data_IF_426636514914
#
_entry.id   IF_426636514914
#
_cell.length_a   1.000
_cell.length_b   1.000
_cell.length_c   1.000
_cell.angle_alpha   90.00
_cell.angle_beta   90.00
_cell.angle_gamma   90.00
#
_symmetry.space_group_name_H-M   'P 1'
#
loop_
_entity.id
_entity.type
_entity.pdbx_description
1 polymer ?
#
# COMPACT_ATOMS: atom_id res chain seq x y z
N UNK A 1 -15.75 -36.85 -59.74
CA UNK A 1 -16.18 -35.51 -58.98
C UNK A 1 -15.84 -35.54 -57.79
N UNK A 2 -15.00 -35.27 -57.03
CA UNK A 2 -14.13 -35.32 -55.58
C UNK A 2 -14.55 -34.52 -54.67
N UNK A 3 -15.64 -34.13 -53.94
CA UNK A 3 -15.51 -33.20 -52.98
C UNK A 3 -14.37 -33.66 -51.65
N UNK A 4 -13.58 -32.80 -51.59
CA UNK A 4 -12.74 -32.67 -50.11
C UNK A 4 -13.61 -31.49 -49.15
N UNK A 5 -13.78 -32.40 -48.03
CA UNK A 5 -14.43 -31.90 -46.68
C UNK A 5 -12.93 -31.01 -46.25
N UNK A 6 -12.90 -30.42 -45.88
CA UNK A 6 -11.66 -29.18 -45.05
C UNK A 6 -12.24 -29.81 -44.05
N UNK A 7 -11.59 -30.70 -42.84
CA UNK A 7 -11.51 -30.52 -41.29
C UNK A 7 -11.31 -29.10 -40.55
N UNK A 8 -11.88 -28.20 -40.26
CA UNK A 8 -11.80 -26.96 -39.89
C UNK A 8 -11.35 -27.19 -38.50
N UNK A 9 -10.16 -27.57 -37.98
CA UNK A 9 -10.10 -28.18 -36.13
C UNK A 9 -10.04 -26.64 -35.57
N UNK A 10 -11.57 -26.53 -34.73
CA UNK A 10 -11.41 -25.21 -33.39
C UNK A 10 -9.86 -25.85 -32.34
N UNK A 11 -8.98 -25.15 -32.31
CA UNK A 11 -8.57 -24.86 -30.84
C UNK A 11 -9.22 -23.79 -30.56
N UNK A 12 -9.25 -24.32 -29.14
CA UNK A 12 -9.84 -24.09 -28.06
C UNK A 12 -8.76 -23.19 -27.00
N UNK A 13 -9.20 -21.92 -27.38
CA UNK A 13 -8.30 -21.36 -26.65
C UNK A 13 -8.69 -21.22 -25.83
N UNK A 14 -7.94 -22.03 -24.68
CA UNK A 14 -8.33 -22.35 -22.61
C UNK A 14 -7.50 -20.95 -22.33
N UNK A 15 -8.89 -19.83 -22.04
CA UNK A 15 -8.54 -18.58 -20.85
C UNK A 15 -7.84 -19.25 -19.90
N UNK A 16 -6.76 -19.11 -19.34
CA UNK A 16 -6.42 -19.09 -18.28
C UNK A 16 -6.73 -18.16 -17.58
N UNK A 17 -8.07 -18.52 -16.62
CA UNK A 17 -8.73 -17.50 -15.92
C UNK A 17 -7.38 -17.18 -14.69
N UNK A 18 -7.68 -15.47 -14.83
CA UNK A 18 -6.75 -15.18 -13.67
C UNK A 18 -7.19 -15.63 -12.46
N UNK A 19 -6.03 -16.10 -11.80
CA UNK A 19 -6.49 -16.49 -10.60
C UNK A 19 -7.21 -15.41 -9.79
N UNK A 20 -8.49 -14.89 -9.45
CA UNK A 20 -9.14 -13.99 -8.47
C UNK A 20 -8.41 -13.38 -7.48
N UNK A 21 -7.92 -12.33 -7.16
CA UNK A 21 -7.83 -11.64 -5.96
C UNK A 21 -8.18 -12.30 -5.01
N UNK A 22 -7.65 -12.86 -4.09
CA UNK A 22 -8.46 -13.27 -2.62
C UNK A 22 -8.54 -12.29 -1.78
N UNK A 23 -9.88 -11.63 -1.30
CA UNK A 23 -9.59 -10.34 -0.92
C UNK A 23 -10.17 -11.28 0.69
N UNK A 24 -9.00 -10.64 1.49
CA UNK A 24 -9.18 -10.96 3.15
C UNK A 24 -9.57 -9.38 3.73
N UNK A 25 -10.67 -9.87 4.89
CA UNK A 25 -11.30 -8.40 5.64
C UNK A 25 -11.04 -8.83 6.70
N UNK A 26 -10.74 -7.81 7.33
CA UNK A 26 -10.43 -7.76 9.08
C UNK A 26 -10.84 -6.62 10.01
N UNK A 27 -12.12 -7.06 10.05
CA UNK A 27 -13.02 -5.74 10.46
C UNK A 27 -13.16 -5.72 11.67
N UNK A 28 -13.54 -4.91 12.98
CA UNK A 28 -14.19 -4.06 13.94
C UNK A 28 -12.82 -5.05 14.79
N UNK A 29 -11.27 -5.26 14.56
CA UNK A 29 -10.09 -5.97 15.13
C UNK A 29 -9.36 -5.56 15.96
N UNK A 30 -9.09 -5.91 17.13
CA UNK A 30 -7.98 -5.56 17.65
C UNK A 30 -6.71 -6.39 18.02
N UNK A 31 -5.73 -7.07 16.72
CA UNK A 31 -5.11 -8.19 16.51
C UNK A 31 -3.99 -7.77 15.70
N UNK A 32 -3.16 -9.28 15.89
CA UNK A 32 -1.83 -9.19 14.80
C UNK A 32 -2.19 -10.59 13.89
N UNK A 33 -1.89 -10.16 12.27
CA UNK A 33 -2.44 -11.20 11.70
C UNK A 33 -1.06 -10.99 10.89
N UNK A 34 -0.53 -12.08 10.52
CA UNK A 34 0.35 -12.88 9.27
C UNK A 34 -0.31 -13.37 8.13
N UNK A 35 -0.03 -12.50 7.00
CA UNK A 35 -0.27 -13.27 6.10
C UNK A 35 0.66 -13.43 4.92
N UNK A 36 0.59 -15.20 5.08
CA UNK A 36 1.24 -15.70 4.03
C UNK A 36 0.73 -16.12 2.57
N UNK A 37 1.37 -15.21 1.67
CA UNK A 37 1.22 -15.89 0.30
C UNK A 37 2.13 -17.30 -0.18
N UNK A 38 0.95 -17.85 -1.15
CA UNK A 38 1.72 -19.57 -0.96
C UNK A 38 0.98 -19.65 -2.88
N UNK A 39 1.09 -20.61 -3.53
CA UNK A 39 0.89 -21.24 -4.62
C UNK A 39 -0.35 -21.90 -4.09
N UNK A 40 -1.62 -21.29 -4.14
CA UNK A 40 -2.88 -21.77 -3.54
C UNK A 40 -3.72 -20.99 -4.12
N UNK A 41 -4.56 -21.70 -4.09
CA UNK A 41 -5.87 -20.95 -4.87
C UNK A 41 -7.47 -20.56 -3.69
N UNK A 42 -7.34 -20.49 -2.46
CA UNK A 42 -8.67 -20.49 -1.69
C UNK A 42 -7.75 -19.96 -0.90
N UNK A 43 -8.29 -19.24 0.22
CA UNK A 43 -7.67 -18.92 1.68
C UNK A 43 -8.20 -19.27 3.37
N UNK A 44 -7.22 -19.49 4.08
CA UNK A 44 -7.40 -20.54 5.04
C UNK A 44 -6.76 -19.56 6.09
N UNK A 45 -7.70 -19.51 6.71
CA UNK A 45 -7.65 -18.84 8.26
C UNK A 45 -7.15 -19.78 9.74
N UNK A 46 -6.36 -19.43 10.18
CA UNK A 46 -6.11 -20.39 11.51
C UNK A 46 -5.69 -18.82 12.87
N UNK A 47 -5.71 -19.24 13.77
CA UNK A 47 -5.69 -18.48 14.97
C UNK A 47 -4.60 -19.26 15.99
N UNK A 48 -3.46 -18.76 15.96
CA UNK A 48 -2.19 -18.98 16.38
C UNK A 48 -2.52 -18.54 17.80
N UNK A 49 -2.98 -17.82 18.41
CA UNK A 49 -3.10 -17.20 19.61
C UNK A 49 -4.88 -16.67 19.63
N UNK A 50 -5.63 -16.60 20.73
CA UNK A 50 -6.85 -16.13 21.10
C UNK A 50 -6.58 -15.16 22.53
N UNK A 51 -7.53 -14.59 22.59
CA UNK A 51 -7.54 -13.36 23.88
C UNK A 51 -9.51 -13.48 23.97
N UNK A 52 -9.38 -13.81 24.77
CA UNK A 52 -11.07 -14.36 25.64
C UNK A 52 -11.77 -12.71 26.18
N UNK A 53 -10.73 -11.84 26.01
CA UNK A 53 -11.44 -10.02 26.11
C UNK A 53 -11.52 -9.30 24.80
N UNK A 54 -11.49 -10.29 23.43
CA UNK A 54 -10.75 -9.90 22.20
C UNK A 54 -11.37 -11.07 21.67
N UNK A 55 -12.74 -11.87 21.76
CA UNK A 55 -12.96 -12.60 20.81
C UNK A 55 -13.20 -12.51 19.37
N UNK A 56 -12.29 -13.34 18.63
CA UNK A 56 -12.54 -13.09 17.03
C UNK A 56 -13.26 -14.55 16.58
N UNK A 57 -13.94 -13.90 15.08
CA UNK A 57 -14.31 -15.34 14.52
C UNK A 57 -13.99 -14.78 13.01
N UNK A 58 -14.42 -16.03 11.74
CA UNK A 58 -14.03 -15.50 10.48
C UNK A 58 -15.39 -16.13 9.94
N UNK A 59 -15.52 -16.22 8.81
CA UNK A 59 -16.11 -16.83 7.52
C UNK A 59 -16.03 -16.25 6.21
N UNK A 60 -16.82 -16.82 5.77
CA UNK A 60 -17.17 -16.06 4.00
C UNK A 60 -18.35 -15.53 3.91
N UNK A 61 -17.91 -14.37 2.32
CA UNK A 61 -19.03 -13.92 2.47
C UNK A 61 -19.04 -13.35 0.83
N UNK A 62 -19.76 -14.42 -0.26
CA UNK A 62 -18.87 -14.18 -0.85
C UNK A 62 -17.31 -14.90 -1.60
N UNK A 63 -16.70 -14.25 -2.27
CA UNK A 63 -15.86 -14.37 -2.70
C UNK A 63 -14.36 -13.91 -1.19
N UNK A 64 -15.21 -12.74 -0.11
CA UNK A 64 -14.58 -12.26 0.61
C UNK A 64 -14.42 -13.62 2.01
N UNK A 65 -13.25 -13.75 2.28
CA UNK A 65 -12.82 -14.17 3.68
C UNK A 65 -13.08 -13.22 4.36
N UNK A 66 -13.97 -12.73 5.56
CA UNK A 66 -14.09 -11.69 7.03
C UNK A 66 -13.36 -12.47 7.93
N UNK A 67 -12.94 -11.54 8.68
CA UNK A 67 -12.22 -12.00 10.28
C UNK A 67 -13.11 -10.92 10.64
N UNK A 68 -13.58 -10.93 11.61
CA UNK A 68 -14.62 -10.34 12.68
C UNK A 68 -14.00 -10.17 14.33
N UNK A 69 -13.42 -9.27 14.49
CA UNK A 69 -13.29 -8.92 16.34
C UNK A 69 -14.40 -8.46 16.77
N UNK A 70 -15.47 -8.19 16.11
CA UNK A 70 -16.69 -7.57 17.19
C UNK A 70 -16.43 -6.53 18.30
N UNK A 71 -15.48 -5.31 17.44
CA UNK A 71 -15.11 -4.19 18.16
C UNK A 71 -16.18 -3.20 17.50
N UNK A 72 -17.73 -3.37 16.44
CA UNK A 72 -17.93 -2.63 16.08
C UNK A 72 -18.37 -1.63 16.25
N UNK A 73 -18.76 -1.63 17.84
CA UNK A 73 -19.48 -0.51 18.97
C UNK A 73 -18.09 -0.22 19.91
N UNK A 74 -17.30 -0.10 19.79
CA UNK A 74 -15.84 -0.02 20.39
C UNK A 74 -14.90 1.12 19.48
N UNK A 75 -14.59 2.02 20.16
CA UNK A 75 -13.69 2.44 20.17
C UNK A 75 -11.86 1.75 20.32
N UNK A 76 -11.27 1.18 19.33
CA UNK A 76 -10.11 0.91 20.22
C UNK A 76 -8.62 2.11 19.31
N UNK A 77 -7.43 2.21 20.10
CA UNK A 77 -6.64 3.27 19.86
C UNK A 77 -5.34 2.42 19.97
N UNK A 78 -4.39 2.79 19.48
CA UNK A 78 -2.99 2.21 19.06
C UNK A 78 -2.29 3.09 20.58
N UNK A 79 -1.70 2.41 21.02
CA UNK A 79 -0.33 3.33 22.26
C UNK A 79 0.52 2.13 22.53
N UNK A 80 1.71 3.27 22.69
CA UNK A 80 2.91 2.55 22.97
C UNK A 80 2.67 1.04 23.73
N UNK A 81 3.33 -0.08 23.13
CA UNK A 81 3.39 -1.00 23.84
C UNK A 81 1.63 -2.15 23.53
N UNK A 82 0.64 -1.80 22.90
CA UNK A 82 -0.43 -2.59 22.72
C UNK A 82 -1.61 -1.67 22.12
N UNK A 83 -2.72 -2.30 22.46
CA UNK A 83 -4.14 -0.80 22.26
C UNK A 83 -4.94 -1.09 23.37
N UNK A 84 -5.17 0.08 23.25
CA UNK A 84 -6.57 0.41 24.47
C UNK A 84 -7.74 0.44 23.54
N UNK A 85 -8.76 -0.54 24.39
CA UNK A 85 -10.22 -0.90 23.66
C UNK A 85 -11.46 -0.27 24.89
N UNK A 86 -11.71 0.68 24.17
CA UNK A 86 -13.36 1.36 25.33
C UNK A 86 -14.14 -0.07 25.87
N UNK A 87 -14.08 -0.03 26.73
CA UNK A 87 -14.88 -1.50 27.99
C UNK A 87 -14.34 -2.51 27.75
N UNK A 88 -12.58 -2.35 27.35
CA UNK A 88 -12.03 -3.82 27.65
C UNK A 88 -10.95 -3.36 28.63
N UNK A 89 -10.39 -1.90 28.17
CA UNK A 89 -8.97 -1.43 29.26
C UNK A 89 -8.08 -1.37 27.65
N UNK A 90 -6.41 -1.32 28.54
CA UNK A 90 -5.41 -1.73 28.07
C UNK A 90 -4.93 -3.06 27.33
N UNK A 91 -4.68 -3.75 26.01
CA UNK A 91 -4.35 -4.78 26.31
C UNK A 91 -2.61 -4.58 25.38
N UNK A 92 -2.05 -5.37 26.45
CA UNK A 92 -0.38 -5.39 25.50
C UNK A 92 -0.43 -5.84 23.99
N UNK A 93 0.93 -5.95 23.60
CA UNK A 93 0.70 -6.41 22.03
C UNK A 93 1.07 -7.58 22.14
N UNK A 94 1.71 -8.22 22.79
CA UNK A 94 1.79 -9.78 23.21
C UNK A 94 0.37 -9.96 23.40
N UNK A 95 -0.27 -9.79 24.29
CA UNK A 95 -1.35 -10.55 24.58
C UNK A 95 -2.54 -10.29 23.40
N UNK A 96 -2.46 -9.48 22.20
CA UNK A 96 -3.16 -9.79 20.89
C UNK A 96 -3.89 -11.05 20.47
N UNK A 97 -4.84 -11.01 19.93
CA UNK A 97 -5.12 -12.45 19.02
C UNK A 97 -4.54 -12.45 17.77
N UNK A 98 -3.96 -13.63 17.73
CA UNK A 98 -3.18 -13.84 16.37
C UNK A 98 -3.43 -14.63 15.37
N UNK A 99 -3.40 -14.19 14.18
CA UNK A 99 -4.42 -14.88 13.20
C UNK A 99 -2.88 -14.79 12.39
N UNK A 100 -3.13 -15.83 11.24
CA UNK A 100 -2.39 -16.44 10.49
C UNK A 100 -3.48 -16.31 9.32
N UNK A 101 -3.46 -16.20 8.09
CA UNK A 101 -3.95 -15.90 6.95
C UNK A 101 -3.20 -16.69 5.83
N UNK A 102 -3.54 -17.64 4.90
CA UNK A 102 -2.86 -18.09 3.71
C UNK A 102 -3.76 -18.16 2.70
N UNK A 103 -2.80 -17.23 2.22
CA UNK A 103 -3.31 -16.59 0.65
C UNK A 103 -2.90 -16.74 -0.49
N UNK A 104 -3.89 -16.74 -1.95
CA UNK A 104 -2.79 -16.95 -3.07
C UNK A 104 -2.08 -15.82 -3.30
N UNK A 105 -0.91 -16.04 -4.41
CA UNK A 105 0.04 -14.99 -4.42
C UNK A 105 -0.30 -13.85 -4.46
N UNK A 106 -1.65 -13.26 -5.11
CA UNK A 106 -2.21 -12.60 -5.17
C UNK A 106 -2.90 -12.15 -4.24
N UNK A 107 -2.60 -10.91 -3.34
CA UNK A 107 -2.90 -10.68 -2.01
C UNK A 107 -3.94 -9.55 -2.13
N UNK A 108 -5.11 -9.53 -1.42
CA UNK A 108 -5.81 -8.30 -0.79
C UNK A 108 -6.38 -8.26 0.57
N UNK A 109 -5.58 -7.10 1.09
CA UNK A 109 -5.88 -7.18 2.58
C UNK A 109 -6.69 -5.82 2.60
N UNK A 110 -8.06 -5.76 3.59
CA UNK A 110 -8.47 -4.76 3.77
C UNK A 110 -8.19 -4.76 5.49
N UNK A 111 -7.94 -3.75 6.36
CA UNK A 111 -7.89 -3.77 7.69
C UNK A 111 -8.56 -2.39 8.52
N UNK A 112 -9.18 -2.61 9.76
CA UNK A 112 -9.87 -1.77 10.44
C UNK A 112 -9.66 -1.54 11.72
N UNK A 113 -9.29 -0.67 12.40
CA UNK A 113 -9.16 0.23 13.65
C UNK A 113 -7.73 -0.61 14.01
N UNK A 114 -7.42 -1.43 15.14
CA UNK A 114 -6.30 -1.32 15.41
C UNK A 114 -5.59 -2.79 15.25
N UNK A 115 -5.43 -3.27 13.98
CA UNK A 115 -4.71 -4.60 12.93
C UNK A 115 -3.46 -4.38 13.00
N UNK A 116 -2.62 -4.80 13.29
CA UNK A 116 -1.09 -4.85 12.95
C UNK A 116 -0.46 -6.11 12.03
N UNK A 117 -0.36 -5.74 11.05
CA UNK A 117 0.25 -6.97 10.47
C UNK A 117 1.70 -7.00 9.35
N UNK A 118 1.83 -8.57 8.76
CA UNK A 118 2.62 -8.88 8.07
C UNK A 118 2.52 -9.37 7.01
N UNK A 119 2.77 -8.92 5.75
CA UNK A 119 2.08 -9.49 4.38
C UNK A 119 3.77 -10.39 4.28
N UNK A 120 3.89 -11.29 3.57
CA UNK A 120 4.64 -12.16 3.15
C UNK A 120 5.11 -11.74 1.31
N UNK A 121 5.97 -12.49 0.43
CA UNK A 121 6.50 -12.57 -0.54
C UNK A 121 5.25 -12.32 -0.81
N UNK A 122 4.67 -11.68 -2.28
CA UNK A 122 3.66 -11.41 -2.92
C UNK A 122 4.08 -11.35 -5.04
N UNK A 123 3.13 -11.79 -6.00
CA UNK A 123 3.05 -11.43 -7.16
C UNK A 123 2.56 -9.83 -7.26
N UNK A 124 1.32 -10.24 -6.49
CA UNK A 124 0.92 -8.51 -6.37
C UNK A 124 0.37 -8.49 -4.89
N UNK A 125 0.38 -7.01 -4.23
CA UNK A 125 -0.57 -6.99 -3.10
C UNK A 125 -1.27 -5.64 -3.34
N UNK A 126 -2.33 -5.35 -2.29
CA UNK A 126 -3.48 -4.38 -2.41
C UNK A 126 -3.66 -4.83 -0.27
N UNK A 127 -2.95 -3.44 -0.36
CA UNK A 127 -3.03 -3.21 1.50
C UNK A 127 -4.16 -1.85 1.80
N UNK A 128 -5.82 -2.52 1.73
CA UNK A 128 -6.31 -1.10 2.49
C UNK A 128 -6.71 -0.74 4.04
N UNK A 129 -5.59 -0.33 4.47
CA UNK A 129 -6.05 -0.04 6.26
C UNK A 129 -6.51 0.99 6.54
N UNK A 130 -7.48 0.76 7.15
CA UNK A 130 -8.55 2.02 7.63
C UNK A 130 -8.11 2.09 9.54
N UNK A 131 -6.67 2.68 10.00
CA UNK A 131 -6.61 2.60 11.19
C UNK A 131 -5.01 2.76 11.81
N UNK A 132 -5.02 2.39 13.09
CA UNK A 132 -3.62 2.74 13.41
C UNK A 132 -2.98 1.54 13.90
N UNK A 133 -2.88 0.24 12.96
CA UNK A 133 -1.90 -0.54 13.31
C UNK A 133 -0.99 -0.79 11.94
N UNK A 134 0.08 -0.74 12.45
CA UNK A 134 0.97 -0.74 11.52
C UNK A 134 1.23 -2.31 10.65
N UNK A 135 1.63 -2.03 9.49
CA UNK A 135 2.15 -3.31 8.36
C UNK A 135 3.81 -3.13 7.84
N UNK A 136 3.81 -4.47 7.30
CA UNK A 136 5.11 -4.77 7.10
C UNK A 136 4.58 -5.80 5.84
N UNK A 137 5.44 -5.07 4.56
CA UNK A 137 5.19 -6.05 3.74
C UNK A 137 6.39 -6.31 2.81
N UNK A 138 6.90 -7.46 2.76
CA UNK A 138 8.04 -8.44 2.07
C UNK A 138 7.94 -7.50 0.93
N UNK A 139 9.04 -8.44 -0.38
CA UNK A 139 8.90 -7.96 -1.30
C UNK A 139 7.92 -8.49 -2.43
N UNK A 140 7.50 -7.50 -3.15
CA UNK A 140 6.39 -7.77 -4.23
C UNK A 140 7.07 -8.09 -5.87
N UNK A 141 6.29 -8.38 -6.47
CA UNK A 141 7.28 -8.63 -8.02
C UNK A 141 6.42 -7.98 -8.64
N UNK A 142 5.18 -8.01 -8.18
CA UNK A 142 4.57 -7.27 -9.05
C UNK A 142 3.89 -6.03 -8.80
N UNK A 143 2.83 -5.23 -9.09
CA UNK A 143 2.48 -4.02 -8.80
C UNK A 143 1.70 -4.29 -6.67
N UNK A 144 1.97 -2.76 -6.31
CA UNK A 144 1.80 -2.80 -5.09
C UNK A 144 0.82 -1.48 -4.95
N UNK A 145 -0.32 -1.80 -4.34
CA UNK A 145 -1.41 -0.75 -3.94
C UNK A 145 -1.69 -0.31 -2.23
N UNK A 146 -1.17 0.74 -1.82
CA UNK A 146 -1.20 0.99 -0.54
C UNK A 146 -2.34 1.85 0.25
N UNK A 147 -3.46 1.55 0.40
CA UNK A 147 -4.53 2.90 1.27
C UNK A 147 -3.80 3.25 2.69
N UNK A 148 -3.97 4.35 3.10
CA UNK A 148 -3.95 4.20 4.64
C UNK A 148 -4.72 5.67 4.46
N UNK A 149 -5.95 5.18 5.70
CA UNK A 149 -6.66 6.13 6.33
C UNK A 149 -6.45 6.18 7.50
N UNK A 150 -6.03 7.24 8.48
CA UNK A 150 -5.34 6.65 9.94
C UNK A 150 -4.19 7.43 9.96
N UNK A 151 -3.38 6.18 11.16
CA UNK A 151 -2.14 6.81 11.73
C UNK A 151 -0.89 5.34 11.58
N UNK A 152 -1.66 4.38 11.19
CA UNK A 152 -0.57 3.03 11.18
C UNK A 152 0.27 3.03 9.75
N UNK A 153 1.60 2.83 10.24
CA UNK A 153 2.32 3.12 8.87
C UNK A 153 2.83 1.64 8.40
N UNK A 154 3.35 2.05 6.74
CA UNK A 154 3.99 1.06 6.22
C UNK A 154 4.69 0.77 5.80
N UNK A 155 5.61 -0.22 6.01
CA UNK A 155 6.89 -0.49 5.64
C UNK A 155 6.96 -1.67 4.62
N UNK A 156 6.90 -1.83 3.74
CA UNK A 156 7.31 -2.21 2.40
C UNK A 156 8.79 -2.44 1.77
N UNK A 157 8.88 -3.91 1.33
CA UNK A 157 10.54 -4.36 0.44
C UNK A 157 10.08 -3.78 -0.72
N UNK A 158 10.71 -4.56 -1.58
CA UNK A 158 10.84 -3.82 -3.29
C UNK A 158 9.53 -4.48 -3.91
N UNK A 159 8.87 -3.34 -4.79
CA UNK A 159 8.28 -3.51 -5.63
C UNK A 159 8.19 -3.42 -7.12
N UNK A 160 7.11 -3.98 -8.04
CA UNK A 160 7.12 -4.31 -9.03
C UNK A 160 6.83 -2.45 -9.71
N UNK A 161 5.68 -2.10 -9.28
CA UNK A 161 5.18 -0.56 -9.32
C UNK A 161 4.41 -0.41 -8.45
N UNK A 162 4.73 0.88 -7.41
CA UNK A 162 3.76 1.43 -6.51
C UNK A 162 2.09 2.22 -6.44
N UNK A 163 1.49 2.20 -5.96
CA UNK A 163 0.42 3.29 -5.59
C UNK A 163 -0.03 3.39 -4.52
N UNK A 164 0.37 4.13 -3.90
CA UNK A 164 0.11 4.74 -3.46
C UNK A 164 -1.05 6.15 -2.26
N UNK A 165 -1.90 5.66 -1.53
CA UNK A 165 -2.41 6.68 -1.37
C UNK A 165 -2.89 6.92 0.12
N UNK A 166 -2.33 8.12 0.88
CA UNK A 166 -2.58 8.60 2.58
C UNK A 166 -4.07 9.19 2.44
N UNK A 167 -4.63 9.38 3.56
CA UNK A 167 -5.68 10.27 4.13
C UNK A 167 -5.32 10.20 5.70
N UNK A 168 -4.05 10.98 6.25
CA UNK A 168 -4.13 11.15 7.67
C UNK A 168 -2.46 11.45 7.77
N UNK A 169 -2.11 10.79 8.56
CA UNK A 169 -0.45 10.83 9.35
C UNK A 169 0.30 9.84 9.35
N UNK A 170 0.01 8.84 8.32
CA UNK A 170 0.35 7.65 8.27
C UNK A 170 2.00 7.58 7.10
N UNK A 171 2.85 7.47 7.59
CA UNK A 171 4.23 7.01 6.45
C UNK A 171 3.89 5.94 5.96
N UNK A 172 4.15 5.77 4.72
CA UNK A 172 4.69 4.65 4.06
C UNK A 172 5.64 4.45 2.96
N UNK A 173 6.65 3.71 3.31
CA UNK A 173 8.30 3.57 3.11
C UNK A 173 8.27 2.26 2.17
N UNK A 174 9.37 2.47 0.64
CA UNK A 174 9.28 1.29 0.19
C UNK A 174 11.05 1.43 0.04
N UNK A 175 12.01 -0.07 -0.15
CA UNK A 175 13.18 -0.01 -0.25
C UNK A 175 13.00 0.21 -1.84
N UNK A 176 13.00 -0.67 -3.26
CA UNK A 176 13.22 -0.43 -4.35
C UNK A 176 11.67 -0.25 -5.24
N UNK A 177 11.37 0.72 -6.11
CA UNK A 177 10.43 0.55 -7.02
C UNK A 177 10.53 0.77 -8.36
N UNK A 178 10.40 -0.52 -9.36
CA UNK A 178 11.24 -1.17 -10.20
C UNK A 178 10.52 0.14 -11.90
N UNK A 179 9.11 -0.37 -11.77
CA UNK A 179 8.15 0.21 -12.62
C UNK A 179 7.06 1.71 -12.55
N UNK A 180 7.60 2.49 -11.54
CA UNK A 180 7.00 3.82 -11.30
C UNK A 180 5.99 3.71 -10.22
N UNK A 181 5.83 4.74 -9.48
CA UNK A 181 5.55 5.11 -8.20
C UNK A 181 4.20 6.51 -8.39
N UNK A 182 3.04 6.19 -8.21
CA UNK A 182 1.71 7.12 -7.97
C UNK A 182 1.72 7.06 -6.35
N UNK A 183 1.83 8.55 -6.08
CA UNK A 183 1.49 9.04 -4.65
C UNK A 183 0.53 10.29 -4.65
N UNK A 184 -0.13 9.67 -3.86
CA UNK A 184 -1.48 10.99 -3.32
C UNK A 184 -1.59 11.19 -1.78
N UNK A 185 -0.84 11.80 -1.11
CA UNK A 185 -1.06 12.60 0.35
C UNK A 185 -1.81 13.30 0.05
N UNK A 186 -2.90 12.89 1.15
CA UNK A 186 -3.70 14.34 2.13
C UNK A 186 -3.30 14.19 3.06
N UNK A 187 -3.27 14.62 4.16
CA UNK A 187 -2.56 15.35 5.70
C UNK A 187 -1.19 15.36 5.74
N UNK A 188 -0.59 14.77 6.61
CA UNK A 188 0.82 15.02 7.26
C UNK A 188 2.03 14.05 7.17
N UNK A 189 1.33 12.45 6.35
CA UNK A 189 1.81 11.52 6.29
C UNK A 189 3.01 11.56 5.15
N UNK A 190 3.91 10.97 5.13
CA UNK A 190 5.08 10.82 4.50
C UNK A 190 5.12 9.78 3.57
N UNK A 191 5.87 9.78 2.05
CA UNK A 191 6.09 8.71 1.49
C UNK A 191 7.70 8.85 1.11
N UNK A 192 8.51 7.53 1.60
CA UNK A 192 9.55 7.39 1.10
C UNK A 192 9.99 6.58 0.41
N UNK A 193 11.24 6.33 -0.45
CA UNK A 193 11.63 5.45 -1.06
C UNK A 193 13.04 5.16 -1.14
N UNK A 194 13.59 4.27 -1.35
CA UNK A 194 15.22 4.58 -1.59
C UNK A 194 15.63 4.51 -2.99
N UNK A 195 15.21 3.69 -4.17
CA UNK A 195 14.97 3.76 -5.09
C UNK A 195 13.98 3.92 -5.99
N UNK A 196 13.96 4.68 -7.15
CA UNK A 196 12.43 4.69 -7.96
C UNK A 196 12.79 4.52 -9.59
N UNK A 197 12.63 3.57 -10.26
CA UNK A 197 12.61 3.35 -11.51
C UNK A 197 11.58 3.78 -12.28
N UNK A 198 11.10 4.27 -13.56
CA UNK A 198 9.89 4.46 -14.36
C UNK A 198 9.20 5.76 -14.13
N UNK A 199 7.80 5.54 -14.49
CA UNK A 199 7.70 7.03 -14.09
C UNK A 199 6.91 7.65 -12.78
N UNK A 200 7.17 8.93 -12.47
CA UNK A 200 6.57 9.21 -10.51
C UNK A 200 5.65 10.03 -11.00
N UNK A 201 4.63 10.17 -10.13
CA UNK A 201 3.74 10.88 -10.41
C UNK A 201 3.27 11.28 -8.83
N UNK A 202 3.52 12.41 -8.55
CA UNK A 202 3.13 12.83 -6.72
C UNK A 202 2.42 14.04 -6.94
N UNK A 203 1.43 13.67 -5.62
CA UNK A 203 0.14 14.92 -5.51
C UNK A 203 0.76 14.76 -3.97
N UNK A 204 0.58 16.10 -3.55
CA UNK A 204 0.36 16.47 -2.09
C UNK A 204 -0.32 17.51 -2.01
N UNK A 205 -1.49 17.13 -0.86
CA UNK A 205 -2.40 18.38 -0.02
C UNK A 205 -2.25 18.23 1.23
N UNK A 206 -1.62 19.41 1.48
CA UNK A 206 -1.35 19.29 2.98
C UNK A 206 0.16 19.65 3.54
N UNK A 207 0.53 18.51 4.72
CA UNK A 207 2.17 19.00 4.82
C UNK A 207 2.94 17.79 4.72
N UNK A 208 2.58 16.63 4.59
CA UNK A 208 3.56 15.72 4.16
C UNK A 208 4.43 15.46 2.67
N UNK A 209 5.10 14.85 3.33
CA UNK A 209 6.46 14.96 2.49
C UNK A 209 6.47 13.81 1.46
N UNK A 210 7.47 13.86 0.19
CA UNK A 210 7.97 12.38 -0.74
C UNK A 210 9.53 12.73 -0.80
N UNK A 211 9.51 11.62 -0.38
CA UNK A 211 11.09 11.53 -0.13
C UNK A 211 11.62 10.01 -1.43
N UNK A 212 11.92 10.41 -2.56
CA UNK A 212 12.79 9.20 -2.96
C UNK A 212 14.59 9.52 -3.44
N UNK A 213 15.08 8.45 -2.45
CA UNK A 213 16.45 9.05 -2.27
C UNK A 213 17.94 9.22 -3.79
N UNK A 214 17.23 7.92 -4.51
CA UNK A 214 17.37 8.01 -5.71
C UNK A 214 16.49 7.17 -6.94
N UNK A 215 17.52 6.86 -8.37
CA UNK A 215 17.31 6.12 -9.22
C UNK A 215 17.33 7.04 -10.38
N UNK A 216 16.46 6.34 -11.21
CA UNK A 216 16.17 6.84 -12.44
C UNK A 216 14.44 7.03 -13.23
N UNK A 217 14.16 8.16 -13.30
CA UNK A 217 12.66 8.13 -13.56
C UNK A 217 12.59 9.12 -15.47
N UNK A 218 11.48 8.38 -15.76
CA UNK A 218 11.33 9.18 -17.50
C UNK A 218 11.10 10.21 -17.53
N UNK A 219 9.66 10.68 -16.39
CA UNK A 219 8.88 11.58 -15.84
C UNK A 219 8.62 12.13 -14.57
N UNK A 220 9.27 13.08 -13.91
CA UNK A 220 8.94 13.37 -12.82
C UNK A 220 7.55 14.45 -12.54
N UNK A 221 6.65 13.76 -12.18
CA UNK A 221 5.41 14.84 -12.41
C UNK A 221 4.76 15.28 -10.78
N UNK A 222 4.75 16.45 -10.36
CA UNK A 222 4.59 17.31 -9.08
C UNK A 222 3.66 18.27 -8.74
N UNK A 223 2.84 17.71 -7.84
CA UNK A 223 1.79 19.05 -7.67
C UNK A 223 1.80 18.76 -6.25
N UNK A 224 1.99 19.89 -5.44
CA UNK A 224 1.74 20.56 -4.07
C UNK A 224 0.85 21.38 -3.83
N UNK A 225 -0.13 21.15 -2.90
CA UNK A 225 -1.38 22.25 -2.63
C UNK A 225 -0.61 22.41 -0.86
N UNK A 226 0.16 22.86 -1.01
CA UNK A 226 0.42 23.51 1.06
C UNK A 226 1.68 23.54 1.46
N UNK A 227 2.04 22.66 2.52
CA UNK A 227 3.61 23.18 2.55
C UNK A 227 4.68 21.99 2.63
N UNK A 228 4.05 20.95 2.11
CA UNK A 228 4.65 19.39 1.96
C UNK A 228 5.61 19.44 1.01
N UNK A 229 7.04 18.76 1.07
CA UNK A 229 8.17 19.02 0.46
C UNK A 229 8.33 17.48 -0.54
N UNK A 230 9.08 18.16 -1.45
CA UNK A 230 9.16 16.81 -2.12
C UNK A 230 10.92 16.57 -2.86
N UNK A 231 11.33 15.44 -2.70
CA UNK A 231 12.89 15.53 -2.88
C UNK A 231 12.91 13.97 -3.40
N UNK A 232 13.66 14.04 -4.72
CA UNK A 232 14.05 13.03 -5.27
C UNK A 232 15.24 13.45 -5.83
N UNK A 233 16.57 12.60 -5.30
CA UNK A 233 17.99 12.46 -5.21
C UNK A 233 18.37 11.54 -6.84
N UNK A 234 17.64 11.36 -7.51
CA UNK A 234 17.83 10.81 -8.75
C UNK A 234 17.97 11.90 -9.89
N UNK A 235 17.84 10.97 -11.17
CA UNK A 235 18.04 11.86 -12.35
C UNK A 235 16.50 11.49 -13.37
N UNK A 236 15.79 12.57 -13.53
CA UNK A 236 14.94 13.02 -14.23
C UNK A 236 15.06 13.41 -15.69
N UNK A 237 14.18 12.45 -16.63
CA UNK A 237 14.38 12.24 -18.11
C UNK A 237 13.47 13.82 -18.44
N UNK A 238 12.62 14.24 -17.37
CA UNK A 238 11.16 14.94 -17.47
C UNK A 238 11.07 15.64 -16.44
N UNK A 239 11.08 17.02 -16.06
CA UNK A 239 9.91 17.70 -14.75
C UNK A 239 9.08 18.30 -15.23
N UNK A 240 7.69 18.17 -14.72
CA UNK A 240 6.92 18.73 -14.92
C UNK A 240 6.45 19.27 -13.05
N UNK A 241 6.26 20.83 -12.72
CA UNK A 241 6.11 20.55 -11.60
C UNK A 241 5.20 21.92 -11.25
N UNK A 242 3.94 22.09 -9.96
CA UNK A 242 2.91 22.54 -9.83
C UNK A 242 2.82 22.96 -8.25
N UNK A 243 3.40 24.00 -7.80
CA UNK A 243 3.34 24.65 -6.54
C UNK A 243 2.11 25.65 -6.18
N UNK A 244 1.16 24.83 -5.24
CA UNK A 244 0.33 25.83 -4.64
C UNK A 244 0.16 26.40 -3.06
N UNK A 245 1.41 26.75 -2.92
CA UNK A 245 1.51 27.15 -1.25
C UNK A 245 3.29 27.67 -1.03
N UNK A 246 3.64 27.23 -0.19
CA UNK A 246 5.23 27.35 0.39
C UNK A 246 5.97 25.43 0.38
N UNK A 247 5.70 24.75 -0.28
CA UNK A 247 6.63 23.63 -0.47
C UNK A 247 7.52 23.39 -1.42
N UNK A 248 8.64 22.85 -0.79
CA UNK A 248 10.05 23.12 -1.86
C UNK A 248 9.92 21.57 -2.76
N UNK A 249 10.89 21.58 -3.73
CA UNK A 249 10.98 20.60 -5.02
C UNK A 249 12.33 20.06 -4.89
N UNK A 250 13.34 19.90 -4.46
CA UNK A 250 14.50 19.09 -4.46
C UNK A 250 14.32 17.90 -5.98
N UNK A 251 15.48 18.32 -7.09
CA UNK A 251 15.12 16.86 -7.59
C UNK A 251 16.88 17.09 -8.34
N UNK A 252 17.90 15.65 -7.83
CA UNK A 252 18.82 15.84 -8.28
C UNK A 252 19.73 15.92 -9.64
N UNK A 253 19.15 15.76 -10.56
CA UNK A 253 19.23 15.95 -11.98
C UNK A 253 18.19 15.65 -12.62
N UNK A 254 17.91 16.44 -13.88
CA UNK A 254 17.22 16.59 -14.88
C UNK A 254 17.85 16.78 -15.99
N UNK A 255 17.50 15.70 -17.40
CA UNK A 255 17.99 15.56 -18.92
C UNK A 255 17.24 16.04 -19.82
N UNK A 256 15.98 16.25 -19.43
CA UNK A 256 15.21 16.80 -20.46
C UNK A 256 14.25 18.29 -20.15
N UNK A 257 12.99 18.49 -20.82
CA UNK A 257 12.45 19.73 -20.67
C UNK A 257 11.89 19.39 -19.03
N UNK A 258 12.03 20.57 -18.58
CA UNK A 258 11.31 21.24 -17.46
C UNK A 258 10.33 22.38 -17.35
N UNK A 259 8.97 22.10 -17.28
CA UNK A 259 8.36 23.03 -16.85
C UNK A 259 7.37 23.23 -15.49
N UNK A 260 7.45 24.69 -14.92
CA UNK A 260 7.60 24.99 -13.55
C UNK A 260 6.19 26.00 -13.10
N UNK A 261 5.53 25.66 -12.36
CA UNK A 261 4.37 26.47 -12.14
C UNK A 261 4.15 27.00 -10.85
N UNK A 262 4.53 28.12 -9.96
CA UNK A 262 4.73 28.16 -8.95
C UNK A 262 3.57 29.30 -8.59
N UNK A 263 2.96 28.99 -7.77
CA UNK A 263 1.78 29.95 -7.03
C UNK A 263 1.62 30.21 -5.19
N UNK A 264 2.87 30.82 -4.50
CA UNK A 264 3.35 30.98 -3.33
C UNK A 264 4.86 31.47 -3.30
N UNK A 265 5.13 31.03 -2.10
CA UNK A 265 6.51 31.01 -1.54
C UNK A 265 7.87 29.81 -1.91
N UNK A 266 6.84 28.75 -2.28
CA UNK A 266 7.64 27.38 -2.91
C UNK A 266 8.59 28.13 -3.72
N UNK A 267 9.67 26.48 -3.60
CA UNK A 267 10.78 26.39 -5.21
C UNK A 267 11.07 25.52 -5.21
N UNK A 268 11.76 25.21 -6.62
CA UNK A 268 12.28 24.27 -7.41
C UNK A 268 13.80 24.25 -7.76
N UNK A 269 14.29 23.36 -6.46
CA UNK A 269 16.15 23.05 -7.14
C UNK A 269 16.07 22.15 -7.99
N UNK A 270 16.99 22.38 -8.74
CA UNK A 270 17.71 20.93 -9.91
C UNK A 270 18.94 21.41 -9.49
N UNK A 271 19.58 20.22 -9.11
CA UNK A 271 21.17 19.84 -9.42
C UNK A 271 21.63 19.56 -10.31
N UNK A 272 22.84 20.20 -10.80
CA UNK A 272 23.31 19.71 -11.91
C UNK A 272 23.78 18.74 -12.35
#
# INVERSE_FOLDING_TARGET
MNIWLGAVALAALAIAGSAGASTVEIRHAAARVTVIPEARSDVQVSFARTNPRLPMRYGRVGEVTVIDGNLFMRGANCRHGGVGVWGVGFIPYDELPQVIVRTPMNVQVKADKAVFGVIGRADAAQLDNAGCGDWSMANVAGPVSVRVAGSGDVHAGSAGSALVRISGSSDVSFTDIHNGLSTATAGSGDVRAISVSGPMHIRVTGAGDVIARGGQVSELSVAVAGSGDVKFGGVAGKLDVSIAGSGDVDVGKVTGPISKHIAGSGSVNVGN
#
